data_IF_358871342612
#
_entry.id   IF_358871342612
#
_cell.length_a   1.000
_cell.length_b   1.000
_cell.length_c   1.000
_cell.angle_alpha   90.00
_cell.angle_beta   90.00
_cell.angle_gamma   90.00
#
_symmetry.space_group_name_H-M   'P 1'
#
loop_
_entity.id
_entity.type
_entity.pdbx_description
1 polymer ?
#
# COMPACT_ATOMS: atom_id res chain seq x y z
N UNK A 1 -3.70 -17.74 41.99
CA UNK A 1 -2.99 -16.91 41.74
C UNK A 1 -2.28 -17.14 40.57
N UNK A 2 -1.68 -18.61 40.45
CA UNK A 2 -1.00 -19.64 39.44
C UNK A 2 -1.30 -19.78 38.80
N UNK A 3 -2.73 -19.96 38.34
CA UNK A 3 -4.20 -20.32 37.53
C UNK A 3 -4.39 -19.07 36.34
N UNK A 4 -4.56 -18.08 37.17
CA UNK A 4 -4.38 -17.01 36.30
C UNK A 4 -3.11 -16.58 35.63
N UNK A 5 -1.67 -16.82 35.97
CA UNK A 5 -0.71 -16.79 34.94
C UNK A 5 -0.28 -17.69 34.15
N UNK A 6 -1.36 -19.07 34.28
CA UNK A 6 -0.93 -19.84 33.27
C UNK A 6 -1.88 -19.75 32.37
N UNK A 7 -3.43 -19.34 32.54
CA UNK A 7 -4.03 -18.74 31.57
C UNK A 7 -3.38 -17.92 30.49
N UNK A 8 -2.60 -16.52 30.94
CA UNK A 8 -2.36 -15.66 30.23
C UNK A 8 -0.88 -16.32 29.43
N UNK A 9 -0.17 -17.07 30.13
CA UNK A 9 1.06 -17.93 29.45
C UNK A 9 0.19 -18.58 27.97
N UNK A 10 -0.69 -19.17 28.01
CA UNK A 10 -1.46 -19.84 27.16
C UNK A 10 -1.93 -18.93 26.18
N UNK A 11 -2.63 -17.62 26.51
CA UNK A 11 -3.16 -16.71 25.72
C UNK A 11 -2.23 -15.94 24.93
N UNK A 12 -0.61 -16.05 25.63
CA UNK A 12 0.71 -15.37 25.02
C UNK A 12 1.26 -16.04 23.51
N UNK A 13 0.63 -17.59 24.30
CA UNK A 13 1.50 -18.66 23.06
C UNK A 13 0.53 -18.78 22.02
N UNK A 14 -0.28 -18.76 22.31
CA UNK A 14 -1.89 -18.42 21.15
C UNK A 14 -1.10 -17.21 20.30
N UNK A 15 -1.07 -16.05 20.46
CA UNK A 15 -0.87 -14.53 19.88
C UNK A 15 0.29 -15.18 19.13
N UNK A 16 1.75 -15.78 19.94
CA UNK A 16 2.54 -15.95 18.71
C UNK A 16 2.87 -16.92 18.07
N UNK A 17 1.70 -18.21 18.40
CA UNK A 17 1.77 -19.24 17.12
C UNK A 17 0.74 -18.33 15.95
N UNK A 18 -0.15 -17.39 16.17
CA UNK A 18 -0.56 -16.12 15.23
C UNK A 18 -0.02 -15.95 14.28
N UNK A 19 0.79 -15.09 15.17
CA UNK A 19 2.17 -13.86 14.27
C UNK A 19 2.95 -15.31 13.55
N UNK A 20 3.46 -16.39 13.81
CA UNK A 20 4.27 -17.35 13.40
C UNK A 20 3.46 -17.85 12.19
N UNK A 21 2.24 -17.93 12.18
CA UNK A 21 1.64 -18.69 11.53
C UNK A 21 1.12 -20.09 11.16
N UNK A 22 1.27 -20.48 12.83
CA UNK A 22 1.80 -21.84 12.86
C UNK A 22 -0.18 -22.23 13.40
N UNK A 23 -0.82 -22.87 12.36
CA UNK A 23 -1.96 -23.24 12.42
C UNK A 23 -2.38 -24.40 13.44
N UNK A 24 -1.28 -25.22 13.65
CA UNK A 24 -2.18 -26.40 14.04
C UNK A 24 -1.67 -27.07 15.57
N UNK A 25 -0.31 -25.67 15.73
CA UNK A 25 -0.13 -25.10 17.54
C UNK A 25 -1.42 -24.77 18.00
N UNK A 26 -1.45 -23.52 17.20
CA UNK A 26 -2.21 -22.60 17.28
C UNK A 26 -3.90 -23.61 17.78
N UNK A 27 -4.65 -24.26 17.20
CA UNK A 27 -5.22 -24.75 17.11
C UNK A 27 -5.41 -25.69 18.75
N UNK A 28 -4.19 -26.74 19.14
CA UNK A 28 -4.01 -26.83 19.97
C UNK A 28 -3.97 -25.92 21.45
N UNK A 29 -3.24 -24.73 21.17
CA UNK A 29 -2.78 -24.10 22.36
C UNK A 29 -4.50 -23.21 22.97
N UNK A 30 -5.46 -22.77 21.81
CA UNK A 30 -6.28 -22.47 22.13
C UNK A 30 -7.39 -23.10 22.87
N UNK A 31 -7.32 -24.52 23.03
CA UNK A 31 -7.83 -25.59 23.80
C UNK A 31 -7.33 -25.49 25.20
N UNK A 32 -6.08 -25.20 25.32
CA UNK A 32 -5.54 -25.34 26.59
C UNK A 32 -6.14 -23.71 27.24
N UNK A 33 -6.09 -23.17 26.19
CA UNK A 33 -6.86 -21.36 27.08
C UNK A 33 -8.15 -21.85 27.66
N UNK A 34 -8.95 -22.80 26.84
CA UNK A 34 -10.45 -23.22 27.31
C UNK A 34 -10.29 -23.63 28.50
N UNK A 35 -9.73 -24.47 28.52
CA UNK A 35 -9.51 -25.52 29.62
C UNK A 35 -8.85 -24.90 31.18
N UNK A 36 -8.39 -23.57 31.08
CA UNK A 36 -7.95 -23.23 32.29
C UNK A 36 -8.75 -21.69 32.75
N UNK A 37 -9.64 -21.13 31.46
CA UNK A 37 -10.15 -19.87 31.53
C UNK A 37 -11.28 -19.92 31.30
N UNK A 38 -12.23 -21.12 30.99
CA UNK A 38 -13.32 -21.21 29.94
C UNK A 38 -13.82 -19.87 29.14
N UNK A 39 -14.80 -19.70 28.70
CA UNK A 39 -15.22 -18.95 27.93
C UNK A 39 -15.09 -17.50 28.13
N UNK A 40 -14.15 -17.00 28.19
CA UNK A 40 -13.49 -15.58 28.59
C UNK A 40 -13.69 -14.87 27.29
N UNK A 41 -13.55 -13.79 27.54
CA UNK A 41 -13.27 -12.33 26.33
C UNK A 41 -11.99 -12.67 25.23
N UNK A 42 -11.21 -12.50 26.20
CA UNK A 42 -9.68 -12.68 25.84
C UNK A 42 -9.94 -14.50 24.83
N UNK A 43 -10.13 -15.44 25.12
CA UNK A 43 -10.33 -16.46 24.28
C UNK A 43 -11.16 -16.15 22.87
N UNK A 44 -12.72 -15.06 23.02
CA UNK A 44 -13.10 -15.17 22.10
C UNK A 44 -12.64 -14.11 20.60
N UNK A 45 -11.70 -13.35 21.35
CA UNK A 45 -10.83 -12.53 20.73
C UNK A 45 -10.03 -13.70 19.55
N UNK A 46 -9.15 -14.28 20.68
CA UNK A 46 -8.39 -15.24 19.78
C UNK A 46 -8.90 -16.42 19.26
N UNK A 47 -10.00 -17.24 19.08
CA UNK A 47 -10.69 -18.08 17.98
C UNK A 47 -11.28 -17.18 16.97
N UNK A 48 -11.47 -15.92 17.52
CA UNK A 48 -11.81 -15.03 16.10
C UNK A 48 -11.00 -14.88 15.33
N UNK A 49 -9.84 -14.31 15.97
CA UNK A 49 -8.47 -13.85 15.12
C UNK A 49 -8.01 -15.25 13.99
N UNK A 50 -7.74 -16.09 14.87
CA UNK A 50 -8.16 -17.64 14.33
C UNK A 50 -8.78 -18.22 13.35
N UNK A 51 -10.08 -17.51 13.26
CA UNK A 51 -10.76 -17.76 12.12
C UNK A 51 -11.01 -17.02 10.84
N UNK A 52 -10.29 -15.79 11.45
CA UNK A 52 -10.02 -14.70 10.45
C UNK A 52 -9.23 -14.92 9.60
N UNK A 53 -7.94 -15.07 10.00
CA UNK A 53 -6.62 -15.68 9.40
C UNK A 53 -7.09 -16.85 8.17
N UNK A 54 -7.85 -17.59 8.52
CA UNK A 54 -8.36 -19.17 7.59
C UNK A 54 -9.47 -18.45 6.85
N UNK A 55 -10.25 -17.48 6.63
CA UNK A 55 -11.30 -16.75 6.17
C UNK A 55 -12.53 -17.14 6.29
N UNK A 56 -12.64 -17.36 7.56
CA UNK A 56 -14.03 -17.98 8.10
C UNK A 56 -14.56 -16.90 8.55
N UNK A 57 -14.46 -15.56 8.05
CA UNK A 57 -15.33 -14.55 8.17
C UNK A 57 -16.51 -14.42 9.03
N UNK A 58 -17.61 -15.15 8.44
CA UNK A 58 -18.85 -15.67 9.42
C UNK A 58 -18.68 -15.97 10.40
N UNK A 59 -17.81 -16.79 10.84
CA UNK A 59 -17.40 -17.22 12.03
C UNK A 59 -16.63 -16.48 13.04
N UNK A 60 -15.61 -15.67 12.56
CA UNK A 60 -15.08 -14.55 13.69
C UNK A 60 -15.70 -13.65 14.17
N UNK A 61 -17.09 -13.22 12.88
CA UNK A 61 -17.98 -12.18 13.53
C UNK A 61 -19.01 -12.79 14.54
N UNK A 62 -19.46 -14.19 14.31
CA UNK A 62 -19.97 -14.90 15.27
C UNK A 62 -19.45 -15.13 16.85
N UNK A 63 -18.18 -15.06 16.65
CA UNK A 63 -17.02 -14.75 18.08
C UNK A 63 -17.02 -13.92 18.56
N UNK A 64 -16.96 -12.85 18.09
CA UNK A 64 -16.52 -11.75 18.71
C UNK A 64 -18.10 -11.63 19.10
N UNK A 65 -19.32 -11.47 18.29
CA UNK A 65 -20.85 -10.96 18.87
C UNK A 65 -20.91 -11.47 19.94
N UNK A 66 -20.55 -12.66 20.12
CA UNK A 66 -20.86 -13.48 21.84
C UNK A 66 -19.61 -13.07 22.89
N UNK A 67 -18.82 -12.44 23.17
CA UNK A 67 -18.28 -11.55 23.80
C UNK A 67 -18.69 -10.85 24.42
N UNK A 68 -18.98 -10.80 25.68
CA UNK A 68 -19.56 -10.14 26.63
C UNK A 68 -18.48 -8.80 26.79
N UNK A 69 -18.66 -7.68 25.97
CA UNK A 69 -17.91 -6.42 26.44
C UNK A 69 -18.03 -5.71 26.97
N UNK A 70 -19.17 -5.68 27.95
CA UNK A 70 -19.52 -4.78 28.57
C UNK A 70 -18.94 -4.81 30.00
N UNK A 71 -19.24 -5.79 30.24
CA UNK A 71 -18.22 -6.41 32.23
C UNK A 71 -16.82 -6.01 32.22
N UNK A 72 -15.92 -6.03 31.03
CA UNK A 72 -14.83 -5.70 31.21
C UNK A 72 -14.37 -4.58 32.05
N UNK A 73 -13.15 -5.14 32.96
CA UNK A 73 -12.63 -4.53 34.03
C UNK A 73 -12.01 -3.07 33.71
N UNK A 74 -11.48 -2.49 32.19
CA UNK A 74 -11.57 -1.09 31.70
C UNK A 74 -10.22 -0.57 31.54
N UNK A 75 -9.45 0.29 30.91
CA UNK A 75 -8.85 0.68 30.91
C UNK A 75 -7.08 0.72 32.63
N UNK A 76 -8.52 1.24 33.16
CA UNK A 76 -7.68 1.28 34.48
C UNK A 76 -6.82 0.44 35.07
N UNK A 77 -7.55 -0.80 35.05
CA UNK A 77 -7.48 -1.62 35.61
C UNK A 77 -6.41 -3.10 34.67
N UNK A 78 -6.32 -2.99 33.31
CA UNK A 78 -6.29 -3.81 32.86
C UNK A 78 -5.02 -3.24 31.26
N UNK A 79 -5.23 -1.96 31.26
CA UNK A 79 -4.48 -1.53 30.28
C UNK A 79 -5.38 -1.39 28.74
N UNK A 80 -6.20 -2.42 28.61
CA UNK A 80 -7.16 -2.78 27.43
C UNK A 80 -8.54 -1.73 27.06
N UNK A 81 -8.72 -1.20 26.36
CA UNK A 81 -10.04 -0.59 25.57
C UNK A 81 -10.60 -1.42 24.24
N UNK A 82 -11.14 -2.49 25.08
CA UNK A 82 -11.47 -3.94 24.46
C UNK A 82 -12.83 -3.56 23.27
N UNK A 83 -13.54 -2.61 23.78
CA UNK A 83 -15.05 -1.85 22.82
C UNK A 83 -14.51 -1.48 21.63
N UNK A 84 -13.15 -0.78 21.55
CA UNK A 84 -12.18 -0.20 20.53
C UNK A 84 -11.91 -1.27 20.06
N UNK A 85 -10.91 -2.11 20.35
CA UNK A 85 -10.57 -3.98 19.69
C UNK A 85 -11.82 -4.36 19.10
N UNK A 86 -12.85 -4.36 19.77
CA UNK A 86 -14.05 -5.27 19.20
C UNK A 86 -14.76 -4.29 17.78
N UNK A 87 -14.39 -3.10 17.77
CA UNK A 87 -14.93 -2.54 16.77
C UNK A 87 -13.77 -2.76 15.33
N UNK A 88 -12.83 -2.42 15.83
CA UNK A 88 -11.59 -2.44 15.19
C UNK A 88 -11.34 -3.78 14.19
N UNK A 89 -11.85 -4.88 15.68
CA UNK A 89 -11.72 -6.56 14.80
C UNK A 89 -12.97 -6.45 13.38
N UNK A 90 -13.88 -6.03 14.31
CA UNK A 90 -15.22 -6.14 13.12
C UNK A 90 -14.81 -5.00 11.55
N UNK A 91 -14.24 -3.80 11.92
CA UNK A 91 -13.22 -3.51 10.89
C UNK A 91 -12.56 -4.14 9.81
N UNK A 92 -11.51 -4.82 9.93
CA UNK A 92 -10.68 -5.82 9.72
C UNK A 92 -11.17 -7.36 8.79
N UNK A 93 -12.27 -7.63 9.66
CA UNK A 93 -13.43 -8.89 9.22
C UNK A 93 -13.54 -8.55 7.65
N UNK A 94 -14.38 -6.64 7.73
CA UNK A 94 -15.53 -6.14 6.83
C UNK A 94 -14.75 -6.36 6.02
N UNK A 95 -13.42 -5.51 6.18
CA UNK A 95 -12.02 -4.73 4.87
C UNK A 95 -12.04 -6.28 4.41
N UNK A 96 -11.59 -7.23 5.08
CA UNK A 96 -11.03 -9.18 4.32
C UNK A 96 -12.36 -9.46 3.73
N UNK A 97 -13.55 -9.11 3.45
CA UNK A 97 -14.56 -9.35 3.31
C UNK A 97 -15.31 -7.91 1.72
N UNK A 98 -13.93 -7.74 1.51
CA UNK A 98 -14.60 -6.53 0.38
C UNK A 98 -15.50 -5.11 0.71
N UNK A 99 -16.56 -5.39 1.74
CA UNK A 99 -17.47 -4.31 2.60
C UNK A 99 -16.60 -3.51 3.01
N UNK A 100 -16.21 -2.55 2.24
CA UNK A 100 -15.48 -1.26 2.76
C UNK A 100 -16.02 -0.62 3.00
N UNK A 101 -16.98 0.42 2.78
CA UNK A 101 -18.05 1.22 3.57
C UNK A 101 -18.39 0.53 5.08
N UNK A 102 -18.87 -0.65 5.25
CA UNK A 102 -18.95 -1.10 6.34
C UNK A 102 -17.79 -1.28 7.31
N UNK A 103 -16.21 -1.63 6.65
CA UNK A 103 -15.12 -1.55 7.56
C UNK A 103 -15.00 -0.35 7.71
N UNK A 104 -15.22 1.20 7.34
CA UNK A 104 -15.19 2.74 7.69
C UNK A 104 -16.15 2.96 9.01
N UNK A 105 -17.02 2.54 8.62
CA UNK A 105 -18.16 2.55 9.56
C UNK A 105 -17.65 1.91 11.11
N UNK A 106 -17.13 1.09 11.28
CA UNK A 106 -16.67 0.01 12.14
C UNK A 106 -15.39 0.78 12.67
N UNK A 107 -14.44 0.58 11.80
CA UNK A 107 -13.07 1.83 12.28
C UNK A 107 -13.59 3.06 13.23
N UNK A 108 -14.52 3.91 12.50
CA UNK A 108 -15.01 5.31 13.11
C UNK A 108 -15.75 4.91 14.68
N UNK A 109 -16.25 3.42 14.18
CA UNK A 109 -16.52 3.78 15.97
C UNK A 109 -15.69 3.12 16.88
N UNK A 110 -14.92 2.54 16.19
CA UNK A 110 -13.27 2.22 17.09
C UNK A 110 -12.83 3.19 17.51
N UNK A 111 -12.80 4.64 16.79
CA UNK A 111 -11.86 6.08 17.25
C UNK A 111 -12.65 6.81 18.24
N UNK A 112 -14.18 6.87 17.83
CA UNK A 112 -15.06 6.91 18.66
C UNK A 112 -15.20 5.95 20.43
N UNK A 113 -14.47 5.05 20.34
CA UNK A 113 -14.32 4.33 22.16
C UNK A 113 -13.31 4.71 22.44
N UNK A 114 -12.03 4.69 21.46
CA UNK A 114 -11.05 5.07 21.71
C UNK A 114 -10.98 6.79 22.69
N UNK A 115 -11.77 7.93 21.41
CA UNK A 115 -11.75 9.45 22.15
C UNK A 115 -12.69 9.34 23.58
N UNK A 116 -13.57 8.54 23.67
CA UNK A 116 -14.35 8.37 24.13
C UNK A 116 -13.56 8.03 25.78
N UNK A 117 -12.82 6.83 25.79
CA UNK A 117 -11.39 6.01 26.37
C UNK A 117 -10.76 7.03 26.85
N UNK A 118 -10.21 7.94 26.07
CA UNK A 118 -9.26 9.34 26.02
C UNK A 118 -9.59 10.52 27.52
N UNK A 119 -10.68 10.46 26.59
CA UNK A 119 -12.27 11.67 27.87
C UNK A 119 -12.17 11.39 28.91
N UNK A 120 -12.67 9.92 29.06
CA UNK A 120 -12.47 9.72 31.04
C UNK A 120 -11.68 9.34 31.45
N UNK A 121 -10.31 9.12 30.58
CA UNK A 121 -9.46 9.46 31.60
C UNK A 121 -8.14 10.73 32.05
N UNK A 122 -8.35 11.43 30.98
CA UNK A 122 -8.04 12.78 30.56
C UNK A 122 -9.20 14.33 31.29
N UNK A 123 -10.60 14.05 31.84
CA UNK A 123 -11.46 14.54 31.89
C UNK A 123 -12.00 14.83 33.49
N UNK A 124 -10.22 15.21 34.17
CA UNK A 124 -10.93 15.64 36.03
C UNK A 124 -11.79 16.79 35.66
N UNK A 125 -12.16 17.49 34.71
CA UNK A 125 -13.49 18.49 34.86
C UNK A 125 -12.88 19.57 35.28
N UNK A 126 -12.00 20.29 35.90
CA UNK A 126 -11.40 21.36 36.41
C UNK A 126 -10.46 21.61 35.58
N UNK A 127 -9.68 23.10 35.02
CA UNK A 127 -8.44 23.28 34.32
C UNK A 127 -7.21 23.16 34.62
N UNK A 128 -6.22 23.38 34.61
CA UNK A 128 -4.79 23.70 35.14
C UNK A 128 -3.95 22.09 35.40
N UNK A 129 -3.48 21.60 34.55
CA UNK A 129 -2.10 21.03 34.62
C UNK A 129 -1.75 20.00 35.42
N UNK A 130 -2.83 19.00 35.55
CA UNK A 130 -2.54 17.68 36.56
C UNK A 130 -3.20 16.62 35.98
N UNK A 131 -2.59 16.62 34.71
CA UNK A 131 -2.68 16.11 33.04
C UNK A 131 -2.83 14.26 33.23
N UNK A 132 -1.74 13.87 33.99
CA UNK A 132 -1.35 12.31 34.35
C UNK A 132 -1.32 11.90 35.58
N UNK A 133 -1.53 12.79 36.68
CA UNK A 133 -0.86 12.47 38.35
C UNK A 133 -2.32 10.93 38.94
N UNK A 134 -1.98 10.43 39.07
CA UNK A 134 -3.00 8.84 39.62
C UNK A 134 -3.29 8.11 38.17
N UNK A 135 -3.09 8.20 36.94
CA UNK A 135 -3.25 7.16 36.05
C UNK A 135 -2.46 6.27 35.92
N UNK A 136 -2.68 4.90 36.43
CA UNK A 136 -2.16 3.85 35.97
C UNK A 136 -1.05 3.75 34.91
N UNK A 137 0.11 3.36 34.81
CA UNK A 137 0.70 3.44 33.53
C UNK A 137 0.15 2.58 32.27
N UNK A 138 0.06 1.32 32.95
CA UNK A 138 -1.04 0.55 32.00
C UNK A 138 -2.22 1.12 31.16
N UNK A 139 -2.92 2.05 31.77
CA UNK A 139 -3.95 2.94 31.63
C UNK A 139 -3.91 3.66 29.92
N UNK A 140 -2.49 4.26 30.11
CA UNK A 140 -2.23 5.13 29.14
C UNK A 140 -1.89 4.36 27.98
N UNK A 141 -1.53 2.82 27.53
CA UNK A 141 -1.55 1.88 26.59
C UNK A 141 -2.90 2.01 26.16
N UNK A 142 -3.70 2.03 26.25
CA UNK A 142 -5.12 2.25 25.47
C UNK A 142 -5.57 3.25 24.88
N UNK A 143 -4.74 4.04 24.74
CA UNK A 143 -5.38 4.70 23.78
C UNK A 143 -4.40 4.69 22.12
N UNK A 144 -5.08 3.84 21.29
CA UNK A 144 -4.83 3.47 20.21
C UNK A 144 -5.05 4.57 18.90
N UNK A 145 -5.30 5.37 18.84
CA UNK A 145 -5.65 6.11 17.84
C UNK A 145 -4.87 6.04 16.56
N UNK A 146 -3.72 6.45 16.64
CA UNK A 146 -2.89 6.73 15.67
C UNK A 146 -3.10 5.10 14.56
N UNK A 147 -2.98 3.73 15.13
CA UNK A 147 -3.41 2.41 14.94
C UNK A 147 -4.45 2.42 14.25
N UNK A 148 -5.65 3.03 14.32
CA UNK A 148 -7.24 3.36 14.06
C UNK A 148 -7.05 3.79 12.93
N UNK A 149 -6.83 5.34 12.97
CA UNK A 149 -6.45 6.38 11.81
C UNK A 149 -5.35 5.50 10.51
N UNK A 150 -4.73 4.47 10.63
CA UNK A 150 -4.04 3.81 9.84
C UNK A 150 -4.87 2.72 9.18
N UNK A 151 -5.49 1.93 9.81
CA UNK A 151 -6.78 0.92 9.52
C UNK A 151 -7.94 1.79 8.51
N UNK A 152 -8.28 2.86 9.12
CA UNK A 152 -9.43 3.74 8.46
C UNK A 152 -9.02 4.85 7.31
N UNK A 153 -7.76 5.24 7.33
CA UNK A 153 -7.05 5.83 6.00
C UNK A 153 -6.79 4.71 4.59
N UNK A 154 -6.39 3.56 5.22
CA UNK A 154 -6.36 1.97 4.49
C UNK A 154 -7.63 1.60 3.70
N UNK A 155 -8.50 1.66 4.31
CA UNK A 155 -10.27 0.72 4.48
C UNK A 155 -10.77 2.28 3.34
N UNK A 156 -10.53 3.63 3.88
CA UNK A 156 -10.88 4.60 2.51
C UNK A 156 -10.58 4.99 1.52
N UNK A 157 -9.17 4.84 1.25
CA UNK A 157 -8.67 4.13 -0.14
C UNK A 157 -8.99 3.63 -1.01
N UNK A 158 -8.97 2.37 -0.18
CA UNK A 158 -10.02 1.35 -1.11
C UNK A 158 -11.13 1.24 -1.17
N UNK A 159 -11.50 2.30 -0.71
CA UNK A 159 -13.13 2.96 -0.47
C UNK A 159 -12.82 3.98 -1.84
N UNK A 160 -11.77 4.41 -2.64
CA UNK A 160 -12.16 5.53 -3.40
C UNK A 160 -12.76 6.93 -3.06
N UNK A 161 -12.25 6.99 -1.60
CA UNK A 161 -12.55 8.41 -0.79
C UNK A 161 -10.78 8.58 -0.41
N UNK A 162 -10.10 9.44 -1.59
CA UNK A 162 -8.86 9.64 -1.08
C UNK A 162 -8.13 10.38 -0.10
N UNK A 163 -9.02 12.13 -0.48
CA UNK A 163 -9.08 13.27 0.67
C UNK A 163 -9.19 12.90 2.00
N UNK A 164 -10.30 11.76 2.40
CA UNK A 164 -10.57 11.22 3.67
C UNK A 164 -9.58 10.31 4.49
N UNK A 165 -8.94 9.34 3.16
CA UNK A 165 -7.87 8.68 3.68
C UNK A 165 -6.19 9.55 3.86
N UNK A 166 -6.03 10.85 3.09
CA UNK A 166 -5.21 11.35 3.26
C UNK A 166 -5.17 12.22 4.61
N UNK A 167 -6.14 12.53 4.82
CA UNK A 167 -6.59 13.20 6.56
C UNK A 167 -5.92 12.02 7.68
N UNK A 168 -6.41 10.84 7.44
CA UNK A 168 -5.94 10.32 8.47
C UNK A 168 -5.12 9.52 8.80
N UNK A 169 -4.19 9.34 7.37
CA UNK A 169 -2.72 8.87 7.09
C UNK A 169 -1.78 9.88 7.45
N UNK A 170 -2.17 10.95 7.23
CA UNK A 170 -1.16 12.53 7.91
C UNK A 170 -1.58 12.31 8.94
N UNK A 171 -2.11 12.14 10.12
CA UNK A 171 -1.91 12.19 11.60
C UNK A 171 -1.06 10.59 12.20
N UNK A 172 -1.72 9.47 10.81
CA UNK A 172 -0.54 7.92 11.61
C UNK A 172 0.76 8.64 11.02
N UNK A 173 1.22 9.45 10.21
CA UNK A 173 2.76 9.54 9.68
C UNK A 173 3.60 9.77 10.98
N UNK A 174 2.58 10.85 11.38
CA UNK A 174 3.17 11.74 12.79
C UNK A 174 4.47 10.77 13.82
N UNK A 175 3.66 9.72 13.67
CA UNK A 175 3.86 8.57 14.49
C UNK A 175 4.64 7.17 13.87
N UNK A 176 4.04 7.04 12.80
CA UNK A 176 5.12 5.95 11.93
C UNK A 176 5.51 6.57 11.02
N UNK A 177 6.29 7.42 10.53
CA UNK A 177 7.14 8.15 9.96
C UNK A 177 8.25 7.08 9.43
N UNK A 178 8.64 5.87 10.18
CA UNK A 178 9.53 5.60 9.56
C UNK A 178 9.02 4.16 8.83
N UNK A 179 7.66 4.01 8.01
CA UNK A 179 6.77 2.58 8.32
C UNK A 179 6.95 3.65 6.38
N UNK A 180 7.53 2.84 5.30
CA UNK A 180 7.43 2.69 3.82
C UNK A 180 6.43 2.72 3.16
N UNK A 181 5.35 1.52 3.68
CA UNK A 181 4.10 1.52 3.31
C UNK A 181 3.07 2.36 3.18
N UNK A 182 3.37 3.10 4.75
CA UNK A 182 2.74 4.42 4.90
C UNK A 182 2.97 5.33 3.98
N UNK A 183 4.06 6.04 3.69
CA UNK A 183 4.51 6.84 2.69
C UNK A 183 4.10 5.99 1.40
N UNK A 184 3.58 5.05 0.93
CA UNK A 184 3.06 4.46 -0.34
C UNK A 184 1.58 4.92 -0.27
N UNK A 185 0.85 4.40 1.00
CA UNK A 185 -0.35 4.67 0.85
C UNK A 185 -0.84 6.58 0.78
N UNK A 186 -0.09 7.39 1.53
CA UNK A 186 0.19 9.11 0.98
C UNK A 186 0.23 9.15 -0.58
N UNK A 187 1.12 8.35 -1.14
CA UNK A 187 1.90 9.09 -2.52
C UNK A 187 0.44 8.31 -3.07
N UNK A 188 -0.39 7.15 -2.97
CA UNK A 188 -1.45 6.64 -3.85
C UNK A 188 -2.71 8.02 -3.31
N UNK A 189 -2.96 8.35 -2.21
CA UNK A 189 -3.83 9.37 -1.47
C UNK A 189 -3.92 9.89 -2.90
N UNK A 190 -2.46 10.92 -3.20
CA UNK A 190 -2.28 12.19 -4.01
C UNK A 190 -2.74 11.66 -5.67
N UNK A 191 -2.16 10.57 -5.89
CA UNK A 191 -2.27 9.90 -7.12
C UNK A 191 -4.00 9.69 -7.67
N UNK A 192 -4.78 9.29 -6.70
CA UNK A 192 -6.39 8.80 -6.45
C UNK A 192 -6.90 10.43 -6.51
N UNK A 193 -6.32 11.30 -5.63
CA UNK A 193 -7.28 12.66 -5.52
C UNK A 193 -7.03 13.56 -7.04
N UNK A 194 -5.84 13.23 -7.63
CA UNK A 194 -5.61 13.94 -9.12
C UNK A 194 -6.47 13.97 -9.93
N UNK A 195 -6.72 12.18 -10.08
CA UNK A 195 -7.59 11.66 -11.34
C UNK A 195 -8.63 11.70 -10.84
N UNK A 196 -9.86 12.49 -9.80
CA UNK A 196 -10.99 12.70 -9.79
C UNK A 196 -11.89 14.31 -10.67
N UNK A 197 -10.37 14.77 -10.85
CA UNK A 197 -10.41 15.93 -11.38
C UNK A 197 -10.48 15.83 -12.85
N UNK A 198 -10.04 14.62 -13.29
CA UNK A 198 -9.71 14.58 -14.34
C UNK A 198 -11.52 13.67 -15.69
N UNK A 199 -12.15 13.69 -14.94
CA UNK A 199 -12.98 12.42 -15.64
C UNK A 199 -13.86 13.30 -16.82
N UNK A 200 -13.48 14.40 -17.01
CA UNK A 200 -13.89 15.04 -18.23
C UNK A 200 -13.01 14.43 -19.62
N UNK A 201 -11.74 13.58 -19.31
CA UNK A 201 -11.57 13.03 -20.93
C UNK A 201 -11.41 11.39 -21.05
N UNK A 202 -12.87 10.68 -20.52
CA UNK A 202 -13.22 9.86 -20.75
C UNK A 202 -14.48 9.84 -21.93
N UNK A 203 -14.26 10.65 -22.96
CA UNK A 203 -15.13 11.32 -23.70
C UNK A 203 -14.69 11.46 -25.10
N UNK A 204 -13.85 10.40 -25.58
CA UNK A 204 -13.45 10.72 -27.23
C UNK A 204 -12.06 11.82 -27.47
N UNK A 205 -10.92 10.87 -27.77
CA UNK A 205 -9.66 11.55 -28.32
C UNK A 205 -8.99 12.77 -27.16
N UNK A 206 -7.70 12.45 -27.26
CA UNK A 206 -6.80 13.86 -26.68
C UNK A 206 -7.63 15.07 -27.26
N UNK A 207 -8.17 15.16 -25.58
CA UNK A 207 -8.92 16.81 -26.05
C UNK A 207 -8.28 18.32 -26.64
N UNK A 208 -8.70 18.58 -27.73
CA UNK A 208 -7.82 20.25 -28.02
C UNK A 208 -8.05 20.87 -27.49
N UNK A 209 -8.42 21.04 -26.30
CA UNK A 209 -8.68 22.50 -25.23
C UNK A 209 -7.83 23.09 -24.41
N UNK A 210 -6.25 22.24 -24.65
CA UNK A 210 -5.51 22.70 -23.54
C UNK A 210 -4.53 22.98 -24.90
N UNK A 211 -4.73 23.32 -26.38
CA UNK A 211 -3.76 23.61 -26.85
C UNK A 211 -4.33 25.19 -27.69
N UNK A 212 -5.79 24.89 -27.59
CA UNK A 212 -6.30 26.21 -28.92
C UNK A 212 -6.81 27.18 -27.67
N UNK A 213 -6.36 28.26 -27.18
CA UNK A 213 -6.84 29.39 -26.68
C UNK A 213 -8.01 29.71 -27.32
N UNK A 214 -8.20 30.27 -28.59
CA UNK A 214 -9.07 31.01 -29.03
C UNK A 214 -9.34 31.03 -31.17
N UNK A 215 -10.35 31.30 -31.68
CA UNK A 215 -10.12 30.75 -32.90
C UNK A 215 -10.98 31.98 -33.47
N UNK A 216 -10.53 32.78 -34.67
CA UNK A 216 -10.95 34.06 -34.96
C UNK A 216 -11.32 33.65 -36.50
N UNK A 217 -12.04 34.43 -36.88
CA UNK A 217 -12.75 34.53 -38.59
C UNK A 217 -12.89 32.90 -39.28
N UNK A 218 -14.14 32.88 -40.06
CA UNK A 218 -13.97 31.37 -40.75
C UNK A 218 -13.96 31.35 -42.09
N UNK A 219 -14.07 30.39 -42.86
CA UNK A 219 -13.08 29.99 -43.77
C UNK A 219 -11.78 30.46 -44.11
N UNK A 220 -11.47 30.81 -45.19
CA UNK A 220 -10.05 30.49 -45.49
C UNK A 220 -9.36 32.08 -44.54
N UNK A 221 -10.25 32.57 -43.58
CA UNK A 221 -9.55 33.64 -42.76
C UNK A 221 -9.85 33.15 -41.40
N UNK A 222 -10.00 31.91 -41.33
CA UNK A 222 -9.69 31.13 -39.57
C UNK A 222 -8.30 31.74 -39.57
N UNK A 223 -8.02 32.08 -38.38
CA UNK A 223 -6.86 31.94 -37.51
C UNK A 223 -7.38 31.68 -36.04
N UNK A 224 -6.34 30.45 -35.84
CA UNK A 224 -6.26 29.42 -34.50
C UNK A 224 -5.28 30.04 -33.96
N UNK A 225 -5.54 30.70 -32.25
CA UNK A 225 -4.63 30.86 -31.24
C UNK A 225 -4.58 29.96 -30.01
N UNK A 226 -2.61 29.58 -30.37
CA UNK A 226 -2.50 28.42 -29.76
C UNK A 226 -2.08 28.55 -27.76
N UNK A 227 -2.76 27.88 -26.70
CA UNK A 227 -2.72 28.36 -25.88
C UNK A 227 -0.99 27.48 -25.20
N UNK A 228 -0.12 28.72 -24.70
CA UNK A 228 1.12 28.33 -24.07
C UNK A 228 0.82 27.64 -22.97
N UNK A 229 1.36 26.36 -22.94
CA UNK A 229 1.43 25.31 -22.21
C UNK A 229 1.83 25.38 -20.68
N UNK A 230 2.72 26.36 -20.46
CA UNK A 230 2.98 26.73 -19.17
C UNK A 230 2.47 27.47 -18.20
N UNK A 231 1.01 27.72 -18.53
CA UNK A 231 0.16 28.51 -17.36
C UNK A 231 -0.96 27.69 -16.91
N UNK A 232 -1.32 26.83 -16.95
CA UNK A 232 -2.82 26.17 -16.81
C UNK A 232 -2.65 25.14 -15.20
N UNK A 233 -1.25 24.96 -14.73
CA UNK A 233 -1.41 24.24 -13.63
C UNK A 233 -1.18 25.18 -12.32
N UNK A 234 -1.28 26.33 -12.40
CA UNK A 234 -1.63 27.17 -11.52
C UNK A 234 -2.64 27.60 -11.04
N UNK A 235 -3.74 26.90 -10.58
CA UNK A 235 -4.84 27.04 -9.62
C UNK A 235 -4.25 27.03 -8.35
N UNK A 236 -3.31 27.94 -8.33
CA UNK A 236 -2.98 28.40 -6.52
C UNK A 236 -4.28 29.30 -5.93
N UNK A 237 -4.26 28.22 -5.30
CA UNK A 237 -5.46 29.30 -4.23
C UNK A 237 -4.66 29.90 -3.50
N UNK A 238 -4.50 31.27 -3.70
CA UNK A 238 -4.05 32.10 -2.53
C UNK A 238 -4.12 32.26 -1.46
N UNK A 239 -5.03 31.50 -0.86
CA UNK A 239 -5.38 31.67 0.30
C UNK A 239 -5.18 29.99 1.34
N UNK A 240 -4.42 29.30 0.50
CA UNK A 240 -3.55 27.73 1.11
C UNK A 240 -2.28 27.91 1.87
N UNK A 241 -1.85 28.57 3.15
CA UNK A 241 -0.56 28.18 3.73
C UNK A 241 0.09 27.16 3.61
N UNK A 242 1.24 27.30 3.14
CA UNK A 242 2.59 26.56 2.43
C UNK A 242 2.69 25.29 3.44
N UNK A 243 2.59 25.91 4.87
CA UNK A 243 3.18 25.17 6.16
C UNK A 243 1.62 23.62 6.44
N UNK A 244 0.38 23.54 5.37
CA UNK A 244 -0.80 22.58 5.73
C UNK A 244 -0.40 21.62 4.40
N UNK A 245 -0.27 20.71 4.55
CA UNK A 245 0.38 19.21 3.79
C UNK A 245 -1.44 19.38 2.80
N UNK A 246 -1.17 19.71 1.65
CA UNK A 246 -2.31 18.95 0.71
C UNK A 246 -1.93 17.75 -0.29
N UNK A 247 -3.35 17.17 -0.55
CA UNK A 247 -3.18 16.02 -1.18
C UNK A 247 -2.73 16.31 -2.64
N UNK A 248 -1.75 16.70 -3.12
CA UNK A 248 -1.22 17.15 -4.56
C UNK A 248 0.31 16.16 -5.34
N UNK A 249 0.64 16.38 -6.62
CA UNK A 249 1.20 15.12 -6.84
C UNK A 249 2.53 15.51 -6.42
N UNK A 250 3.17 16.81 -5.96
CA UNK A 250 4.59 17.36 -5.59
C UNK A 250 4.53 17.03 -3.90
N UNK A 251 3.12 16.50 -3.45
CA UNK A 251 3.55 15.97 -1.82
C UNK A 251 3.54 14.28 -2.46
N UNK A 252 3.09 13.58 -3.45
CA UNK A 252 3.01 12.20 -3.86
C UNK A 252 4.76 12.26 -4.22
N UNK A 253 5.49 13.45 -4.82
CA UNK A 253 6.72 12.77 -4.96
C UNK A 253 7.75 12.53 -3.68
N UNK A 254 7.52 13.89 -2.91
CA UNK A 254 8.10 13.65 -1.39
C UNK A 254 7.52 12.26 -0.40
N UNK A 255 6.67 11.72 -1.04
CA UNK A 255 5.97 10.15 -0.15
C UNK A 255 7.20 8.98 -0.80
N UNK A 256 7.03 9.06 -1.94
CA UNK A 256 7.57 7.99 -2.51
C UNK A 256 9.11 7.83 -2.01
N UNK A 257 9.40 9.77 -2.29
CA UNK A 257 11.15 9.72 -1.63
C UNK A 257 11.47 8.97 -0.50
N UNK A 258 10.80 9.50 0.05
CA UNK A 258 10.64 8.93 1.46
C UNK A 258 10.50 7.37 1.66
N UNK A 259 9.43 6.80 1.16
CA UNK A 259 9.34 5.27 0.90
C UNK A 259 10.26 4.83 0.25
N UNK A 260 10.69 5.05 -0.28
CA UNK A 260 12.53 4.41 -0.35
C UNK A 260 13.07 5.12 -0.30
N UNK A 261 13.65 5.61 0.54
CA UNK A 261 14.74 5.58 1.37
C UNK A 261 14.96 4.91 2.68
N UNK A 262 13.74 4.08 2.78
CA UNK A 262 13.24 3.74 3.88
C UNK A 262 13.48 2.33 4.08
N UNK A 263 13.75 1.59 2.32
CA UNK A 263 13.67 0.63 2.13
C UNK A 263 15.27 0.32 2.14
N UNK A 264 15.95 -0.77 2.33
CA UNK A 264 17.41 -1.30 2.57
C UNK A 264 17.22 -0.99 0.74
N UNK A 265 18.76 -1.11 0.90
CA UNK A 265 19.49 -0.66 -0.49
C UNK A 265 19.69 -2.15 -0.97
N UNK A 266 19.60 -2.01 -2.44
CA UNK A 266 19.44 -3.53 -3.63
C UNK A 266 21.08 -3.86 -3.63
N UNK A 267 21.31 -4.04 -3.08
CA UNK A 267 22.61 -5.22 -2.87
C UNK A 267 22.41 -6.07 -4.21
N UNK A 268 23.14 -5.36 -5.43
CA UNK A 268 23.61 -5.78 -6.48
C UNK A 268 24.27 -7.13 -6.44
N UNK A 269 24.07 -8.26 -6.52
CA UNK A 269 25.48 -9.33 -6.45
C UNK A 269 26.08 -9.20 -7.53
N UNK A 270 27.15 -8.52 -7.41
CA UNK A 270 28.47 -8.26 -8.22
C UNK A 270 28.89 -9.37 -8.65
N UNK A 271 28.51 -9.95 -9.82
CA UNK A 271 29.06 -11.32 -10.57
C UNK A 271 30.83 -10.58 -10.80
N UNK A 272 31.27 -10.79 -9.72
CA UNK A 272 33.08 -10.31 -10.29
C UNK A 272 33.76 -11.09 -9.19
N UNK A 273 33.58 -12.68 -9.48
CA UNK A 273 34.58 -13.23 -8.47
C UNK A 273 35.85 -13.17 -9.69
N UNK A 274 36.73 -12.25 -9.12
CA UNK A 274 37.93 -12.66 -8.89
C UNK A 274 39.11 -11.99 -8.31
N UNK A 275 39.96 -12.46 -7.12
CA UNK A 275 41.66 -12.05 -6.99
C UNK A 275 41.68 -10.84 -6.92
N UNK A 276 42.39 -10.36 -6.02
CA UNK A 276 43.38 -9.60 -5.88
C UNK A 276 43.78 -8.49 -4.51
N UNK A 277 44.25 -8.94 -3.69
CA UNK A 277 45.22 -8.05 -2.52
C UNK A 277 44.99 -6.84 -2.21
N UNK A 278 44.85 -6.84 -0.29
CA UNK A 278 45.45 -6.40 0.67
C UNK A 278 45.86 -4.86 1.36
N UNK A 279 45.10 -4.16 1.69
CA UNK A 279 46.02 -3.30 2.37
C UNK A 279 45.34 -1.82 2.40
N UNK A 280 44.79 -1.46 3.73
CA UNK A 280 45.12 -0.20 4.67
C UNK A 280 43.72 -0.01 5.75
N UNK A 281 44.72 -0.58 7.37
CA UNK A 281 44.87 0.13 7.74
C UNK A 281 43.82 1.28 8.99
N UNK A 282 43.88 0.65 10.03
CA UNK A 282 43.24 1.33 10.85
C UNK A 282 43.79 2.33 11.96
N UNK A 283 42.88 3.43 12.17
CA UNK A 283 42.91 4.14 13.88
C UNK A 283 41.81 5.24 14.19
N UNK A 284 41.29 5.20 15.45
CA UNK A 284 41.49 4.05 16.77
C UNK A 284 40.14 4.08 17.40
N UNK A 285 39.98 3.07 18.53
CA UNK A 285 40.46 3.06 19.55
C UNK A 285 39.68 3.76 20.33
N UNK A 286 38.96 4.22 22.15
CA UNK A 286 39.33 3.31 22.70
C UNK A 286 37.82 3.55 24.00
N UNK A 287 37.38 2.78 24.80
CA UNK A 287 37.19 1.22 25.06
C UNK A 287 36.71 0.32 26.20
N UNK A 288 37.04 -0.84 26.12
CA UNK A 288 36.19 -1.68 27.45
C UNK A 288 34.91 -1.99 27.39
N UNK A 289 34.22 -3.49 28.03
CA UNK A 289 35.25 -4.21 28.34
C UNK A 289 34.18 -5.25 29.19
N UNK A 290 33.88 -6.68 28.69
CA UNK A 290 33.24 -7.43 29.24
C UNK A 290 33.15 -8.64 28.46
N UNK A 291 34.38 -9.85 28.79
CA UNK A 291 34.22 -11.13 27.85
C UNK A 291 33.54 -12.53 28.32
N UNK A 292 33.54 -12.92 27.43
CA UNK A 292 33.46 -14.33 27.50
C UNK A 292 32.24 -15.57 27.77
N UNK A 293 31.21 -15.74 26.24
CA UNK A 293 30.65 -17.33 26.33
C UNK A 293 31.05 -17.24 25.33
N UNK A 294 32.29 -18.24 24.52
CA UNK A 294 32.22 -19.36 23.34
C UNK A 294 31.59 -18.89 21.67
N UNK A 295 32.32 -19.13 20.64
CA UNK A 295 32.01 -18.94 19.36
C UNK A 295 31.16 -20.36 19.31
N UNK A 296 30.10 -20.62 19.28
CA UNK A 296 29.24 -22.13 18.51
C UNK A 296 29.51 -21.57 17.09
N UNK A 297 29.61 -22.74 16.34
CA UNK A 297 29.89 -22.59 14.75
C UNK A 297 29.01 -23.25 13.93
N UNK A 298 27.48 -22.74 13.56
CA UNK A 298 26.86 -23.17 13.53
C UNK A 298 26.26 -22.28 12.00
N UNK A 299 25.99 -23.10 11.02
CA UNK A 299 25.79 -22.68 9.39
C UNK A 299 24.67 -22.06 9.31
N UNK A 300 25.06 -20.53 9.35
CA UNK A 300 23.82 -19.63 8.77
C UNK A 300 23.34 -19.92 7.74
N UNK A 301 22.04 -20.00 8.28
CA UNK A 301 20.45 -20.07 7.44
C UNK A 301 20.61 -19.15 7.97
N UNK A 302 20.25 -18.86 6.19
CA UNK A 302 19.36 -16.97 5.73
C UNK A 302 18.45 -16.85 6.89
N UNK A 303 18.09 -16.76 8.06
CA UNK A 303 17.25 -16.12 8.75
C UNK A 303 16.28 -14.82 8.01
N UNK A 304 14.96 -14.95 8.03
CA UNK A 304 14.32 -13.91 7.41
C UNK A 304 14.71 -12.72 7.99
N UNK A 305 15.22 -11.98 7.10
CA UNK A 305 15.86 -10.04 7.66
C UNK A 305 14.11 -9.59 7.53
N UNK A 306 13.24 -9.99 8.61
CA UNK A 306 11.99 -8.75 9.09
C UNK A 306 12.33 -7.43 9.16
N UNK A 307 11.81 -6.70 8.54
CA UNK A 307 11.89 -4.86 8.59
C UNK A 307 10.72 -4.76 9.08
N UNK A 308 11.25 -3.46 10.42
CA UNK A 308 10.23 -3.11 10.59
C UNK A 308 8.40 -2.17 10.46
N UNK A 309 7.85 -2.18 10.42
CA UNK A 309 6.66 -1.76 9.15
C UNK A 309 5.01 -1.67 10.09
N UNK A 310 5.63 -0.65 11.61
CA UNK A 310 4.44 -0.98 12.65
C UNK A 310 3.63 0.38 11.94
N UNK A 311 2.52 0.27 11.88
CA UNK A 311 1.58 -0.38 12.58
C UNK A 311 1.40 -1.58 12.32
N UNK A 312 1.64 -1.80 10.87
CA UNK A 312 1.60 -3.21 9.94
C UNK A 312 2.60 -4.28 10.63
N UNK A 313 2.27 -5.36 10.17
CA UNK A 313 3.19 -6.68 10.60
C UNK A 313 4.64 -6.35 9.77
N UNK A 314 5.81 -6.71 10.52
CA UNK A 314 7.12 -6.60 10.00
C UNK A 314 6.45 -7.29 8.23
N UNK A 315 7.65 -6.80 7.89
CA UNK A 315 8.05 -6.72 6.37
C UNK A 315 8.69 -7.64 5.81
N UNK A 316 8.63 -8.71 5.18
CA UNK A 316 9.32 -9.56 4.61
C UNK A 316 10.37 -9.50 3.49
N UNK A 317 11.41 -10.39 3.20
CA UNK A 317 11.95 -10.05 2.27
C UNK A 317 11.55 -9.76 0.68
N UNK A 318 10.79 -10.36 0.41
CA UNK A 318 9.79 -10.46 -0.77
C UNK A 318 8.63 -9.67 -0.49
N UNK A 319 8.45 -9.27 0.47
CA UNK A 319 7.47 -8.02 0.26
C UNK A 319 8.12 -6.23 0.41
N UNK A 320 9.36 -6.67 0.35
CA UNK A 320 10.38 -5.37 0.46
C UNK A 320 10.49 -5.07 -0.99
N UNK A 321 10.41 -5.92 -1.48
CA UNK A 321 11.10 -6.23 -3.30
C UNK A 321 9.96 -5.71 -3.75
N UNK A 322 8.44 -6.38 -3.62
CA UNK A 322 7.38 -5.88 -4.14
C UNK A 322 7.02 -4.80 -3.77
N UNK A 323 7.22 -4.29 -2.67
CA UNK A 323 7.11 -2.92 -2.18
C UNK A 323 7.92 -1.85 -3.32
N UNK A 324 9.42 -2.07 -3.34
CA UNK A 324 9.84 -1.49 -4.29
C UNK A 324 9.22 -1.10 -5.89
N UNK A 325 9.16 -2.46 -6.07
CA UNK A 325 8.49 -2.47 -7.52
C UNK A 325 7.78 -1.22 -7.59
N UNK A 326 6.44 -1.33 -6.31
CA UNK A 326 5.44 -0.27 -6.64
C UNK A 326 5.91 1.34 -6.36
N UNK A 327 6.63 1.43 -5.24
CA UNK A 327 7.07 2.76 -5.63
C UNK A 327 7.68 3.46 -6.17
N UNK A 328 8.78 2.35 -7.20
CA UNK A 328 9.06 2.85 -8.73
C UNK A 328 8.26 3.18 -9.73
N UNK A 329 7.18 1.99 -9.40
CA UNK A 329 5.92 2.38 -10.90
C UNK A 329 5.35 3.85 -10.27
N UNK A 330 5.34 4.12 -8.66
CA UNK A 330 4.46 5.03 -8.73
C UNK A 330 5.26 6.48 -8.79
N UNK A 331 6.73 6.22 -8.93
CA UNK A 331 7.43 7.23 -8.87
C UNK A 331 7.67 7.73 -10.48
N UNK A 332 7.91 6.64 -10.97
CA UNK A 332 7.67 7.00 -12.56
C UNK A 332 6.29 7.70 -12.98
N UNK A 333 5.63 7.18 -12.65
CA UNK A 333 3.88 7.78 -12.96
C UNK A 333 3.75 9.44 -12.53
N UNK A 334 4.02 9.72 -11.25
CA UNK A 334 4.34 10.94 -10.63
C UNK A 334 5.18 11.72 -11.19
N UNK A 335 6.60 11.54 -11.64
CA UNK A 335 6.98 12.72 -12.53
C UNK A 335 6.92 12.62 -13.79
N UNK A 336 6.30 11.76 -14.58
CA UNK A 336 5.62 12.03 -15.90
C UNK A 336 4.12 13.10 -15.93
N UNK A 337 3.52 13.09 -14.70
CA UNK A 337 2.36 13.83 -14.28
C UNK A 337 3.11 15.22 -13.60
N UNK A 338 4.43 15.91 -13.10
CA UNK A 338 4.65 16.69 -12.90
C UNK A 338 5.86 17.05 -13.89
N UNK A 339 6.01 16.57 -15.32
CA UNK A 339 6.77 16.68 -16.37
C UNK A 339 8.42 16.47 -16.08
N UNK A 340 8.73 15.96 -15.47
CA UNK A 340 9.95 15.25 -14.88
C UNK A 340 10.17 14.27 -15.71
N UNK A 341 10.29 14.29 -16.91
CA UNK A 341 10.75 13.31 -17.88
C UNK A 341 12.26 12.40 -17.74
N UNK A 342 12.94 12.92 -17.02
CA UNK A 342 14.32 12.23 -16.78
C UNK A 342 14.32 11.71 -15.68
N UNK A 343 13.86 11.73 -14.32
CA UNK A 343 13.46 11.31 -13.31
C UNK A 343 12.16 10.16 -13.79
N UNK A 344 10.90 10.59 -14.21
CA UNK A 344 10.54 9.47 -15.07
C UNK A 344 10.98 8.23 -15.50
N UNK A 345 12.02 8.08 -16.30
CA UNK A 345 12.62 7.39 -17.31
C UNK A 345 13.34 6.76 -16.01
N UNK A 346 14.62 7.39 -15.78
CA UNK A 346 15.17 6.28 -14.36
C UNK A 346 14.34 5.76 -13.38
N UNK A 347 12.75 6.32 -12.70
CA UNK A 347 12.69 5.42 -12.23
C UNK A 347 11.97 4.00 -12.59
N UNK A 348 11.60 4.17 -14.12
CA UNK A 348 10.74 3.16 -14.67
C UNK A 348 12.18 2.10 -15.48
N UNK A 349 12.89 2.83 -15.72
CA UNK A 349 14.37 2.03 -15.74
C UNK A 349 14.82 1.00 -14.72
N UNK A 350 14.71 1.67 -13.45
CA UNK A 350 15.34 1.44 -12.04
C UNK A 350 14.31 0.19 -11.89
N UNK A 351 12.58 0.41 -11.97
CA UNK A 351 11.97 -0.78 -12.33
C UNK A 351 11.94 -1.82 -12.93
N UNK A 352 12.33 -2.03 -14.27
CA UNK A 352 12.97 -2.77 -15.23
C UNK A 352 13.82 -3.56 -15.25
N UNK A 353 15.09 -2.79 -14.44
CA UNK A 353 16.08 -3.50 -13.60
C UNK A 353 15.66 -4.82 -12.43
N UNK A 354 14.54 -4.40 -11.73
CA UNK A 354 14.32 -5.86 -10.77
C UNK A 354 14.04 -6.71 -11.01
N UNK A 355 14.71 -8.07 -10.28
CA UNK A 355 15.14 -9.34 -10.85
C UNK A 355 13.28 -10.21 -10.39
N UNK A 356 12.70 -9.96 -10.12
CA UNK A 356 11.00 -9.90 -9.82
C UNK A 356 9.86 -8.83 -9.90
N UNK A 357 9.70 -8.46 -10.98
CA UNK A 357 8.57 -7.66 -12.00
C UNK A 357 7.50 -8.61 -11.71
N UNK A 358 6.37 -8.33 -11.27
CA UNK A 358 5.06 -9.00 -11.62
C UNK A 358 4.88 -8.04 -13.15
N UNK A 359 4.18 -8.97 -13.80
CA UNK A 359 3.79 -8.45 -15.73
C UNK A 359 3.30 -7.21 -15.73
N UNK A 360 2.41 -6.95 -14.57
CA UNK A 360 1.36 -5.38 -14.31
C UNK A 360 2.59 -4.17 -14.55
N UNK A 361 3.07 -4.11 -13.31
CA UNK A 361 4.20 -2.97 -13.02
C UNK A 361 5.38 -3.18 -14.68
N UNK A 362 5.89 -4.73 -14.72
CA UNK A 362 6.52 -4.73 -16.11
C UNK A 362 6.19 -3.67 -17.38
N UNK A 363 4.96 -3.97 -17.24
CA UNK A 363 4.14 -3.76 -18.93
C UNK A 363 3.88 -1.93 -18.27
N UNK A 364 3.73 -1.40 -17.38
CA UNK A 364 3.73 -0.13 -16.77
C UNK A 364 5.09 0.59 -16.94
N UNK A 365 5.93 -0.05 -16.20
CA UNK A 365 7.53 0.62 -16.59
C UNK A 365 7.83 0.50 -18.21
N UNK A 366 8.11 -0.24 -19.10
CA UNK A 366 7.80 0.09 -20.59
C UNK A 366 7.09 0.79 -21.16
N UNK A 367 5.75 1.37 -20.32
CA UNK A 367 5.06 2.38 -20.67
C UNK A 367 5.29 4.02 -20.73
N UNK A 368 5.51 3.94 -19.33
CA UNK A 368 6.14 4.88 -18.34
C UNK A 368 7.68 5.48 -19.11
N UNK A 369 8.58 4.34 -19.49
CA UNK A 369 9.90 5.12 -19.95
C UNK A 369 9.79 5.09 -21.56
N UNK A 370 8.50 4.63 -22.05
CA UNK A 370 8.45 5.08 -24.05
C UNK A 370 7.92 6.56 -23.75
N UNK A 371 6.99 7.10 -22.79
CA UNK A 371 6.63 8.14 -22.45
C UNK A 371 7.42 9.27 -22.48
N UNK A 372 8.03 8.67 -21.20
CA UNK A 372 9.54 9.66 -21.30
C UNK A 372 10.51 9.82 -21.99
N UNK A 373 10.57 9.08 -23.09
CA UNK A 373 11.76 8.93 -24.40
C UNK A 373 11.06 10.11 -25.71
N UNK A 374 9.47 9.50 -25.45
CA UNK A 374 8.99 10.59 -26.84
C UNK A 374 9.19 12.15 -26.57
N UNK A 375 8.98 12.25 -24.61
CA UNK A 375 9.41 13.47 -24.12
C UNK A 375 10.60 14.06 -24.28
N UNK A 376 11.22 13.50 -24.30
CA UNK A 376 12.67 13.53 -24.46
C UNK A 376 13.37 13.98 -25.91
N UNK A 377 12.54 13.50 -26.84
CA UNK A 377 12.82 13.46 -28.34
C UNK A 377 13.91 12.00 -28.22
N UNK A 378 13.50 11.21 -27.82
CA UNK A 378 14.55 9.56 -27.59
C UNK A 378 13.46 8.75 -28.57
N UNK A 379 12.59 9.22 -29.55
CA UNK A 379 11.57 8.35 -29.84
C UNK A 379 12.66 6.91 -30.57
N UNK A 380 13.11 6.90 -31.27
CA UNK A 380 14.03 5.90 -31.45
C UNK A 380 14.04 4.36 -30.00
N UNK A 381 14.50 5.16 -28.79
CA UNK A 381 14.82 4.26 -27.70
C UNK A 381 13.11 3.83 -27.50
N UNK A 382 12.49 4.87 -27.12
CA UNK A 382 10.92 4.32 -27.10
C UNK A 382 10.68 3.43 -28.00
N UNK A 383 10.79 3.06 -29.33
CA UNK A 383 9.94 1.99 -29.69
C UNK A 383 11.25 1.10 -29.37
N UNK A 384 11.62 0.29 -28.68
CA UNK A 384 11.95 -0.89 -28.11
C UNK A 384 11.54 -1.16 -26.50
N UNK A 385 11.14 -0.25 -25.89
CA UNK A 385 9.75 -0.60 -24.40
C UNK A 385 8.98 -1.07 -25.68
N UNK A 386 7.94 -0.22 -26.51
CA UNK A 386 6.97 -0.14 -27.27
C UNK A 386 6.24 -1.47 -27.96
N UNK A 387 7.93 -2.44 -28.23
CA UNK A 387 7.58 -3.91 -28.37
C UNK A 387 6.81 -4.62 -27.84
N UNK A 388 5.27 -5.35 -28.76
CA UNK A 388 4.57 -6.26 -27.98
C UNK A 388 5.47 -7.63 -27.43
N UNK A 389 6.05 -7.49 -27.47
CA UNK A 389 7.19 -9.17 -27.29
C UNK A 389 7.23 -8.60 -25.72
N UNK A 390 7.52 -7.60 -25.17
CA UNK A 390 7.94 -7.38 -24.11
C UNK A 390 7.03 -7.47 -22.60
N UNK A 391 5.39 -7.55 -23.49
CA UNK A 391 4.26 -8.36 -22.60
C UNK A 391 4.23 -9.83 -23.22
N UNK A 392 4.64 -10.49 -21.64
CA UNK A 392 4.60 -11.97 -21.41
C UNK A 392 2.91 -11.86 -20.42
N UNK A 393 2.78 -10.87 -19.36
CA UNK A 393 1.72 -11.37 -18.42
C UNK A 393 1.28 -9.32 -18.10
N UNK A 394 0.13 -9.64 -17.86
CA UNK A 394 -0.45 -8.53 -17.30
C UNK A 394 -0.94 -8.45 -15.70
N UNK A 395 -0.68 -9.63 -15.00
CA UNK A 395 -1.57 -9.96 -14.10
C UNK A 395 -0.81 -9.27 -12.76
N UNK A 396 -1.42 -8.86 -12.22
CA UNK A 396 -1.50 -8.08 -10.31
C UNK A 396 -0.76 -9.21 -9.79
N UNK A 397 0.47 -9.16 -8.95
CA UNK A 397 1.53 -10.36 -8.45
C UNK A 397 0.69 -10.30 -6.90
N UNK A 398 -0.45 -9.90 -6.78
CA UNK A 398 -1.14 -10.53 -5.49
C UNK A 398 -1.84 -11.37 -5.05
N UNK A 399 -0.66 -12.77 -4.90
CA UNK A 399 -0.91 -13.99 -5.05
C UNK A 399 -1.36 -13.19 -3.20
N UNK A 400 -2.79 -13.97 -2.90
CA UNK A 400 -3.82 -14.50 -1.74
C UNK A 400 -2.60 -15.41 -1.14
N UNK A 401 -2.70 -15.56 0.26
CA UNK A 401 -2.08 -16.75 0.68
C UNK A 401 -2.97 -17.74 1.37
N UNK A 402 -3.30 -18.60 -0.48
CA UNK A 402 -3.98 -19.68 -0.52
C UNK A 402 -3.06 -21.00 -0.22
N UNK A 403 -1.57 -20.73 -0.43
CA UNK A 403 -0.97 -22.41 -0.32
C UNK A 403 -0.69 -22.25 1.06
N UNK A 404 -1.09 -22.83 1.78
CA UNK A 404 -1.00 -23.54 3.01
C UNK A 404 -2.36 -24.47 3.82
N UNK A 405 -3.46 -24.46 3.03
CA UNK A 405 -4.27 -24.97 4.55
C UNK A 405 -5.26 -26.56 3.84
N UNK A 406 -4.94 -27.64 3.95
CA UNK A 406 -5.28 -29.10 3.82
C UNK A 406 -7.21 -29.16 3.56
N UNK A 407 -7.50 -29.76 2.79
CA UNK A 407 -9.13 -30.01 2.47
C UNK A 407 -9.02 -30.37 3.77
N UNK A 408 -10.59 -30.27 3.82
CA UNK A 408 -11.96 -30.80 4.31
C UNK A 408 -13.00 -30.71 3.36
N UNK A 409 -13.78 -31.41 3.04
CA UNK A 409 -14.78 -31.08 2.43
C UNK A 409 -16.31 -30.19 2.64
N UNK A 410 -16.72 -28.83 2.26
CA UNK A 410 -17.55 -28.45 2.60
C UNK A 410 -17.99 -27.56 1.00
N UNK A 411 -19.09 -27.48 0.78
CA UNK A 411 -19.73 -27.06 -0.49
C UNK A 411 -20.01 -25.41 0.09
N UNK A 412 -20.28 -24.62 -0.73
CA UNK A 412 -20.72 -23.50 -1.68
C UNK A 412 -19.76 -22.71 -2.24
N UNK A 413 -20.84 -22.27 -3.56
CA UNK A 413 -19.86 -21.17 -4.54
C UNK A 413 -20.00 -19.76 -3.86
N UNK A 414 -17.88 -19.36 -3.31
CA UNK A 414 -18.08 -18.29 -3.10
C UNK A 414 -17.99 -17.07 -4.79
N UNK A 415 -18.99 -16.61 -4.46
CA UNK A 415 -19.36 -15.34 -5.79
C UNK A 415 -18.06 -14.22 -5.47
N UNK A 416 -17.51 -14.28 -6.90
CA UNK A 416 -15.46 -13.62 -7.47
C UNK A 416 -16.33 -12.56 -6.68
N UNK A 417 -15.99 -11.51 -5.50
CA UNK A 417 -16.18 -10.33 -5.37
C UNK A 417 -15.41 -9.36 -6.62
N UNK A 418 -15.83 -8.89 -7.22
CA UNK A 418 -15.59 -7.88 -8.32
C UNK A 418 -14.59 -7.03 -7.90
N UNK A 419 -13.17 -7.22 -8.04
CA UNK A 419 -12.31 -6.72 -8.11
C UNK A 419 -12.53 -5.54 -9.03
N UNK A 420 -13.10 -4.28 -9.22
CA UNK A 420 -13.20 -3.69 -9.82
C UNK A 420 -11.55 -2.91 -10.56
N UNK A 421 -11.31 -3.69 -11.85
CA UNK A 421 -10.19 -3.43 -12.56
C UNK A 421 -10.49 -1.56 -12.93
N UNK A 422 -9.61 -1.00 -12.66
CA UNK A 422 -9.63 0.35 -13.22
C UNK A 422 -10.20 0.24 -14.98
N UNK A 423 -10.87 1.10 -14.87
CA UNK A 423 -11.39 0.89 -16.37
C UNK A 423 -10.22 1.23 -17.69
N UNK A 424 -9.05 1.87 -17.31
CA UNK A 424 -8.34 1.99 -18.09
C UNK A 424 -7.01 1.17 -18.07
N UNK A 425 -7.19 -0.03 -17.14
CA UNK A 425 -6.02 -0.94 -17.48
C UNK A 425 -6.32 -2.31 -18.38
N UNK A 426 -5.37 -2.65 -19.15
CA UNK A 426 -5.49 -4.14 -20.03
C UNK A 426 -5.93 -4.77 -19.02
N UNK A 427 -7.61 -5.79 -19.45
CA UNK A 427 -7.49 -7.06 -18.67
C UNK A 427 -7.25 -8.52 -19.17
N UNK A 428 -6.43 -8.01 -20.70
CA UNK A 428 -5.75 -9.42 -20.85
C UNK A 428 -4.58 -9.12 -21.64
N UNK A 429 -3.86 -10.15 -21.54
CA UNK A 429 -2.50 -9.50 -22.65
C UNK A 429 -2.51 -9.00 -23.89
N UNK A 430 -3.56 -9.63 -24.22
CA UNK A 430 -4.41 -8.94 -26.02
C UNK A 430 -4.46 -8.25 -26.19
N UNK A 431 -5.07 -7.46 -24.89
CA UNK A 431 -5.47 -6.05 -24.73
C UNK A 431 -4.36 -4.93 -24.40
N UNK A 432 -3.20 -5.67 -23.44
CA UNK A 432 -2.10 -4.37 -23.61
C UNK A 432 -0.96 -4.72 -24.50
N UNK A 433 -0.73 -5.87 -25.45
CA UNK A 433 0.15 -6.08 -26.92
C UNK A 433 -1.39 -5.16 -28.01
N UNK A 434 -2.54 -4.89 -28.08
CA UNK A 434 -3.34 -4.06 -28.85
C UNK A 434 -2.54 -2.03 -28.33
N UNK A 435 -2.45 -1.95 -27.30
CA UNK A 435 -2.09 -0.85 -26.17
C UNK A 435 -1.05 -0.40 -27.01
N UNK A 436 0.51 -1.45 -26.77
CA UNK A 436 1.63 -1.51 -27.10
C UNK A 436 1.47 -0.86 -28.75
N UNK A 437 1.44 -1.91 -29.81
CA UNK A 437 0.69 -1.37 -30.48
C UNK A 437 0.12 -0.13 -31.22
N UNK A 438 -0.23 0.18 -31.04
CA UNK A 438 -1.06 1.47 -31.11
C UNK A 438 0.18 2.88 -30.44
N UNK A 439 0.51 2.46 -29.72
CA UNK A 439 1.24 3.78 -28.84
C UNK A 439 2.52 3.73 -29.83
N UNK A 440 3.26 2.24 -30.20
CA UNK A 440 4.37 1.89 -31.55
C UNK A 440 3.76 2.58 -32.67
N UNK A 441 3.05 2.58 -33.26
CA UNK A 441 2.41 3.16 -34.37
C UNK A 441 2.71 4.48 -34.31
N UNK A 442 1.81 5.18 -33.09
CA UNK A 442 2.08 6.52 -32.69
C UNK A 442 3.57 7.26 -32.99
N UNK A 443 4.27 6.16 -31.90
CA UNK A 443 6.00 6.68 -32.10
C UNK A 443 6.49 7.08 -33.86
N UNK A 444 6.02 5.87 -34.38
CA UNK A 444 6.19 5.75 -35.85
C UNK A 444 6.23 7.06 -36.75
N UNK A 445 4.56 7.56 -36.18
CA UNK A 445 4.23 9.06 -36.92
C UNK A 445 5.27 10.01 -36.50
N UNK A 446 5.35 9.84 -35.35
CA UNK A 446 6.55 11.20 -34.63
C UNK A 446 7.68 11.34 -35.67
N UNK A 447 7.97 9.61 -35.74
CA UNK A 447 9.36 9.51 -36.98
C UNK A 447 9.33 10.09 -38.46
N UNK A 448 7.82 9.95 -38.79
CA UNK A 448 7.33 10.08 -40.19
C UNK A 448 7.74 8.86 -40.81
N UNK A 449 7.53 8.01 -40.10
CA UNK A 449 7.82 6.33 -40.65
C UNK A 449 6.30 5.77 -40.72
N UNK A 450 5.24 6.51 -41.92
CA UNK A 450 4.29 5.98 -41.93
C UNK A 450 3.61 5.09 -42.76
N UNK A 451 4.62 3.99 -43.33
CA UNK A 451 4.39 2.24 -43.43
C UNK A 451 4.66 1.84 -42.85
N UNK A 452 5.53 1.98 -41.45
CA UNK A 452 5.27 1.32 -39.90
C UNK A 452 4.22 1.51 -39.42
N UNK A 453 4.14 2.64 -38.89
CA UNK A 453 2.76 2.82 -38.31
C UNK A 453 1.29 2.45 -38.88
N UNK A 454 0.98 2.78 -39.96
CA UNK A 454 -0.11 1.71 -40.77
C UNK A 454 0.21 0.08 -40.45
N UNK A 455 1.61 -0.54 -40.76
CA UNK A 455 1.23 -1.84 -39.69
C UNK A 455 1.08 -1.86 -38.68
N UNK A 456 1.38 -1.52 -38.07
CA UNK A 456 0.92 -1.46 -36.37
C UNK A 456 -0.32 -1.63 -36.25
N UNK A 457 -0.91 -0.63 -36.75
CA UNK A 457 -2.68 -0.24 -37.04
C UNK A 457 -3.83 -1.51 -37.46
N UNK A 458 -2.87 -1.91 -38.76
CA UNK A 458 -3.36 -3.17 -38.96
C UNK A 458 -3.24 -4.40 -38.07
N UNK A 459 -2.10 -5.07 -37.31
CA UNK A 459 -1.22 -5.99 -36.62
C UNK A 459 -3.07 -5.54 -35.25
N UNK A 460 -2.88 -4.33 -35.30
CA UNK A 460 -4.19 -4.36 -33.71
C UNK A 460 -5.42 -5.38 -34.60
N UNK A 461 -6.03 -5.94 -33.21
CA UNK A 461 -7.03 -7.46 -33.52
C UNK A 461 -8.27 -6.44 -33.26
N UNK A 462 -9.19 -6.19 -33.93
CA UNK A 462 -10.50 -5.81 -34.51
C UNK A 462 -11.65 -6.16 -33.28
N UNK A 463 -11.23 -5.50 -32.39
CA UNK A 463 -11.96 -5.65 -30.56
C UNK A 463 -13.03 -4.45 -30.85
N UNK A 464 -13.81 -4.44 -31.80
CA UNK A 464 -14.84 -2.91 -31.47
C UNK A 464 -16.30 -3.07 -32.80
N UNK A 465 -17.10 -4.84 -32.25
CA UNK A 465 -17.96 -5.18 -32.84
C UNK A 465 -18.51 -6.30 -31.15
N UNK A 466 -18.90 -5.62 -30.14
CA UNK A 466 -20.26 -5.91 -29.12
C UNK A 466 -20.41 -4.74 -28.36
N UNK A 467 -21.31 -4.44 -28.96
CA UNK A 467 -22.52 -3.22 -28.17
C UNK A 467 -23.59 -2.86 -29.31
N UNK A 468 -24.48 -3.71 -29.85
CA UNK A 468 -25.82 -3.50 -30.20
C UNK A 468 -27.00 -3.29 -28.76
#
# INVERSE_FOLDING_TARGET
MMEAAKSKIHQYKVRAYIQMKSSKACKREIKSVMNTAGNSAPLLFLKSNFEYLRGNYRKAVKLLNSSNIAEHFGPIKTGECVRCMFWNNLGCIHFAMGKNNLGIFYFKKALQENDHTCAQLGDGRNNQCKKLTGIPICALLSNKRYELLYNCGVQLLHAARPLAAFECLMEAVQVYHSNPRLWLRLAECCISASKGGSEQESKGLPCKKGIVQSVFGKGYHRKIVLASQSSQNTNYSESQSAAIPVASMEFAAICLRNALLLLPEHQQQDTRAENGSKNSSLSGSTESGSENSDPCSGKSQEADKFFSASPSSPLRKQEVENLRCSILACSAYVALALGDNLMALHHAEKLLHQTKVSGSLKFLGHLYAAEALISLDRISDAITHLNPENISDVSSGVLSSDQDQGHEKGDEPIEPSAKKIPLCYPSSVTTARAMMLFNLGSAYCLRSEYDKARKCLHQKPTTATETS
#
